data_IF_951894266289
#
_entry.id   IF_951894266289
#
_cell.length_a   1.000
_cell.length_b   1.000
_cell.length_c   1.000
_cell.angle_alpha   90.00
_cell.angle_beta   90.00
_cell.angle_gamma   90.00
#
_symmetry.space_group_name_H-M   'P 1'
#
loop_
_entity.id
_entity.type
_entity.pdbx_description
1 polymer ?
#
# COMPACT_ATOMS: atom_id res chain seq x y z
N UNK A 1 -12.98 4.02 -12.12
CA UNK A 1 -12.59 2.83 -11.43
C UNK A 1 -13.16 1.99 -11.14
N UNK A 2 -12.77 0.42 -11.02
CA UNK A 2 -13.35 -0.67 -10.24
C UNK A 2 -13.08 -0.75 -8.97
N UNK A 3 -14.21 -0.42 -8.48
CA UNK A 3 -14.20 -0.96 -6.76
C UNK A 3 -13.74 -2.44 -6.38
N UNK A 4 -12.83 -2.38 -5.95
CA UNK A 4 -11.97 -3.58 -5.53
C UNK A 4 -13.13 -4.48 -4.77
N UNK A 5 -13.82 -3.77 -4.02
CA UNK A 5 -14.80 -4.61 -2.79
C UNK A 5 -15.73 -5.60 -3.65
N UNK A 6 -16.52 -4.81 -4.77
CA UNK A 6 -17.00 -5.35 -6.00
C UNK A 6 -16.74 -6.64 -6.42
N UNK A 7 -15.46 -7.21 -6.36
CA UNK A 7 -14.95 -8.23 -7.02
C UNK A 7 -15.13 -9.45 -6.23
N UNK A 8 -15.33 -10.45 -6.71
CA UNK A 8 -15.08 -11.62 -6.54
C UNK A 8 -14.09 -11.77 -5.22
N UNK A 9 -14.55 -12.82 -4.18
CA UNK A 9 -13.77 -13.36 -3.52
C UNK A 9 -12.57 -13.73 -3.43
N UNK A 10 -12.65 -14.40 -4.63
CA UNK A 10 -11.00 -15.23 -5.43
C UNK A 10 -10.20 -14.21 -5.81
N UNK A 11 -10.83 -13.70 -6.94
CA UNK A 11 -10.45 -12.47 -7.68
C UNK A 11 -9.42 -11.20 -6.61
N UNK A 12 -10.34 -11.08 -5.78
CA UNK A 12 -9.87 -10.67 -4.49
C UNK A 12 -9.16 -10.54 -4.29
N UNK A 13 -8.58 -11.95 -3.67
CA UNK A 13 -7.67 -12.28 -2.98
C UNK A 13 -6.29 -12.89 -4.13
N UNK A 14 -6.55 -13.20 -5.41
CA UNK A 14 -5.69 -13.03 -6.40
C UNK A 14 -4.85 -11.73 -6.48
N UNK A 15 -5.65 -10.79 -6.09
CA UNK A 15 -5.57 -9.14 -6.76
C UNK A 15 -4.44 -8.75 -5.47
N UNK A 16 -5.14 -9.12 -4.19
CA UNK A 16 -3.64 -8.99 -2.97
C UNK A 16 -2.67 -9.49 -2.96
N UNK A 17 -2.60 -11.15 -3.38
CA UNK A 17 -1.51 -11.93 -3.53
C UNK A 17 -0.62 -11.13 -4.89
N UNK A 18 -0.91 -10.93 -5.99
CA UNK A 18 -0.27 -10.07 -7.14
C UNK A 18 0.52 -8.53 -6.76
N UNK A 19 -0.21 -7.97 -5.53
CA UNK A 19 -0.10 -6.80 -5.10
C UNK A 19 1.66 -7.34 -4.49
N UNK A 20 1.51 -8.63 -3.45
CA UNK A 20 2.05 -8.08 -2.46
C UNK A 20 3.30 -8.91 -3.50
N UNK A 21 3.58 -9.90 -4.25
CA UNK A 21 4.27 -10.25 -5.21
C UNK A 21 5.05 -8.96 -5.94
N UNK A 22 4.34 -7.97 -6.58
CA UNK A 22 4.56 -6.88 -6.71
C UNK A 22 5.86 -6.01 -6.22
N UNK A 23 5.23 -5.68 -4.67
CA UNK A 23 5.83 -5.02 -3.59
C UNK A 23 7.43 -5.79 -3.78
N UNK A 24 7.16 -6.91 -3.47
CA UNK A 24 8.46 -7.61 -3.45
C UNK A 24 9.07 -7.64 -5.08
N UNK A 25 8.74 -7.92 -5.44
CA UNK A 25 9.92 -7.75 -7.11
C UNK A 25 10.29 -6.17 -7.24
N UNK A 26 9.41 -5.16 -6.46
CA UNK A 26 10.11 -3.66 -6.36
C UNK A 26 10.91 -3.52 -5.53
N UNK A 27 11.39 -4.24 -4.44
CA UNK A 27 11.99 -4.09 -3.47
C UNK A 27 11.43 -2.99 -2.23
N UNK A 28 9.97 -2.92 -2.45
CA UNK A 28 9.08 -2.20 -1.44
C UNK A 28 8.71 -3.69 -0.33
N UNK A 29 9.65 -2.97 0.60
CA UNK A 29 8.90 -3.87 2.29
C UNK A 29 7.69 -3.01 2.74
N UNK A 30 6.39 -3.78 2.77
CA UNK A 30 5.57 -3.11 3.07
C UNK A 30 5.39 -3.14 4.72
N UNK A 31 4.51 -2.66 5.83
CA UNK A 31 4.60 -2.76 6.81
C UNK A 31 3.41 -3.21 7.31
N UNK A 32 2.83 -3.08 8.51
CA UNK A 32 1.40 -3.31 8.81
C UNK A 32 1.03 -2.61 10.07
N UNK A 33 0.16 -1.98 10.30
CA UNK A 33 -0.04 -1.17 11.25
C UNK A 33 -0.80 -2.51 12.40
N UNK A 34 0.00 -2.77 13.94
CA UNK A 34 -0.68 -3.43 14.98
C UNK A 34 -2.12 -3.69 14.91
N UNK A 35 -2.34 -2.53 15.06
CA UNK A 35 -3.94 -2.43 15.57
C UNK A 35 -4.82 -2.27 14.71
N UNK A 36 -4.55 -1.85 13.27
CA UNK A 36 -5.80 -2.58 12.41
C UNK A 36 -5.59 -3.84 12.01
N UNK A 37 -4.57 -4.27 11.95
CA UNK A 37 -3.84 -5.28 10.67
C UNK A 37 -3.64 -4.51 9.64
N UNK A 38 -3.64 -3.56 8.70
CA UNK A 38 -4.20 -3.24 7.59
C UNK A 38 -2.12 -2.92 7.58
N UNK A 39 -2.38 -3.55 5.75
CA UNK A 39 -0.81 -3.13 5.13
C UNK A 39 -0.81 -2.06 5.02
N UNK A 40 0.58 -0.94 4.80
CA UNK A 40 1.28 0.04 4.98
C UNK A 40 2.40 0.17 4.16
N UNK A 41 2.35 0.78 2.56
CA UNK A 41 3.32 0.96 2.14
C UNK A 41 3.95 2.59 2.28
N UNK A 42 5.69 2.39 2.39
CA UNK A 42 5.89 3.37 2.65
C UNK A 42 5.96 4.23 1.28
N UNK A 43 5.28 5.16 1.08
CA UNK A 43 5.63 5.61 -0.20
C UNK A 43 6.67 6.45 -0.87
N UNK A 44 7.57 7.00 -0.22
CA UNK A 44 9.20 7.31 -0.56
C UNK A 44 9.71 6.07 -1.63
N UNK A 45 9.55 5.15 -0.68
CA UNK A 45 10.19 3.61 -1.21
C UNK A 45 9.11 2.85 -2.33
N UNK A 46 7.99 3.04 -2.23
CA UNK A 46 6.70 3.09 -3.92
C UNK A 46 7.41 3.75 -4.91
N UNK A 47 7.85 4.91 -5.05
CA UNK A 47 7.65 6.15 -5.67
C UNK A 47 9.40 5.70 -6.26
N UNK A 48 10.37 5.70 -5.08
CA UNK A 48 11.74 5.09 -5.70
C UNK A 48 11.99 4.01 -6.52
N UNK A 49 10.95 3.01 -6.26
CA UNK A 49 11.11 1.47 -6.97
C UNK A 49 10.31 1.77 -8.47
N UNK A 50 8.85 2.22 -8.33
CA UNK A 50 8.27 3.26 -9.36
C UNK A 50 8.59 3.88 -10.55
N UNK A 51 9.65 4.61 -10.03
CA UNK A 51 10.26 5.77 -10.82
C UNK A 51 9.40 7.17 -10.86
N UNK A 52 8.47 7.30 -10.02
CA UNK A 52 7.55 7.93 -10.05
C UNK A 52 7.73 9.42 -8.59
N UNK A 53 8.26 10.64 -8.92
CA UNK A 53 8.31 11.68 -8.44
C UNK A 53 7.63 11.80 -7.45
N UNK A 54 7.81 11.75 -5.83
CA UNK A 54 7.22 11.91 -4.37
C UNK A 54 6.02 12.92 -4.91
N UNK A 55 6.14 14.15 -4.98
CA UNK A 55 5.27 15.19 -4.85
C UNK A 55 4.15 15.16 -5.57
N UNK A 56 4.18 14.52 -7.30
CA UNK A 56 3.15 13.96 -7.74
C UNK A 56 2.57 11.93 -7.70
N UNK A 57 2.85 11.50 -6.68
CA UNK A 57 2.10 10.54 -5.70
C UNK A 57 1.52 10.87 -5.04
N UNK A 58 2.29 11.81 -4.13
CA UNK A 58 1.13 12.99 -2.65
C UNK A 58 0.25 13.38 -3.32
N UNK A 59 0.11 14.45 -4.86
CA UNK A 59 -0.72 14.94 -5.32
C UNK A 59 -2.03 13.89 -5.38
N UNK A 60 -2.03 12.66 -6.09
CA UNK A 60 -2.33 11.48 -7.04
C UNK A 60 -3.27 10.42 -5.53
N UNK A 61 -2.63 10.45 -4.17
CA UNK A 61 -2.93 9.88 -3.29
C UNK A 61 -3.83 10.76 -2.49
N UNK A 62 -3.71 12.05 -2.70
CA UNK A 62 -4.19 13.13 -1.55
C UNK A 62 -5.20 13.41 -1.89
N UNK A 63 -5.91 13.05 -3.19
CA UNK A 63 -7.23 13.29 -3.80
C UNK A 63 -8.24 12.10 -3.40
N UNK A 64 -7.45 11.27 -2.68
CA UNK A 64 -8.15 10.07 -2.59
C UNK A 64 -8.45 10.09 -0.93
N UNK A 65 -9.68 9.36 -0.13
CA UNK A 65 -10.36 9.49 1.42
C UNK A 65 -9.57 8.04 1.77
N UNK A 66 -8.35 8.45 2.67
CA UNK A 66 -7.58 7.42 3.68
C UNK A 66 -6.37 6.87 2.83
N UNK A 67 -6.02 7.59 2.10
CA UNK A 67 -4.70 7.00 1.66
C UNK A 67 -2.97 7.10 2.30
N UNK A 68 -3.26 7.78 3.59
CA UNK A 68 -2.08 8.26 4.10
C UNK A 68 -2.64 7.72 5.44
N UNK A 69 -1.54 6.93 6.56
CA UNK A 69 -1.36 6.55 7.75
C UNK A 69 -1.51 7.89 8.57
N UNK A 70 -2.61 7.87 9.55
CA UNK A 70 -2.36 9.24 10.46
C UNK A 70 -2.47 8.89 12.17
N UNK A 71 -1.98 7.26 12.01
CA UNK A 71 -1.66 6.64 13.68
C UNK A 71 -0.12 6.52 14.08
N UNK A 72 0.27 6.57 14.78
CA UNK A 72 1.57 6.75 15.51
C UNK A 72 2.79 6.10 14.82
N UNK A 73 3.87 6.40 13.80
CA UNK A 73 4.65 5.39 13.49
C UNK A 73 5.11 4.13 14.17
N UNK A 74 5.03 4.00 15.67
CA UNK A 74 5.68 3.14 16.30
C UNK A 74 4.68 2.24 16.74
N UNK A 75 3.50 2.10 16.17
CA UNK A 75 2.46 1.39 15.29
C UNK A 75 2.80 0.34 14.67
N UNK A 76 3.46 0.80 13.56
CA UNK A 76 3.87 0.09 12.08
C UNK A 76 5.22 -1.12 12.74
N UNK A 77 4.79 -2.14 12.16
CA UNK A 77 5.67 -3.68 12.30
C UNK A 77 6.05 -3.66 11.07
N UNK A 78 7.54 -5.00 10.84
CA UNK A 78 7.76 -5.16 9.65
C UNK A 78 7.13 -6.02 9.23
N UNK A 79 6.62 -6.89 8.05
CA UNK A 79 5.55 -7.53 7.09
C UNK A 79 6.88 -8.69 7.77
N UNK A 80 7.20 -9.87 8.74
CA UNK A 80 7.66 -10.74 8.58
C UNK A 80 7.39 -11.91 8.35
#
# INVERSE_FOLDING_TARGET
MIDPNQLPPELRKQLRAKTLELLAEIGVQPKIDGRTGELLVPLEDMCRALGVPFEEAKRMLGEQPGSFFTGNPADLQPLN
#
